data_IF_756809094041
#
_entry.id   IF_756809094041
#
_cell.length_a   1.000
_cell.length_b   1.000
_cell.length_c   1.000
_cell.angle_alpha   90.00
_cell.angle_beta   90.00
_cell.angle_gamma   90.00
#
_symmetry.space_group_name_H-M   'P 1'
#
loop_
_entity.id
_entity.type
_entity.pdbx_description
1 polymer ?
#
# COMPACT_ATOMS: atom_id res chain seq x y z
N UNK A 1 -13.68 21.49 32.67
CA UNK A 1 -11.85 22.10 33.30
C UNK A 1 -11.16 21.98 32.83
N UNK A 2 -10.13 22.72 32.38
CA UNK A 2 -9.43 23.61 31.21
C UNK A 2 -7.95 22.85 31.89
N UNK A 3 -6.98 22.62 31.42
CA UNK A 3 -5.43 22.03 31.91
C UNK A 3 -4.77 22.72 31.18
N UNK A 4 -3.75 23.86 31.47
CA UNK A 4 -2.75 24.33 31.63
C UNK A 4 -1.58 24.35 31.71
N UNK A 5 -0.79 24.79 30.54
CA UNK A 5 0.85 24.41 30.59
C UNK A 5 1.83 25.39 31.16
N UNK A 6 2.55 25.12 32.09
CA UNK A 6 3.52 26.04 32.65
C UNK A 6 4.36 26.68 31.69
N UNK A 7 4.23 28.09 31.25
CA UNK A 7 5.42 28.60 30.34
C UNK A 7 6.77 28.16 30.64
N UNK A 8 7.37 28.36 31.44
CA UNK A 8 8.47 27.91 31.77
C UNK A 8 9.18 26.39 31.89
N UNK A 9 8.33 25.61 32.59
CA UNK A 9 8.85 23.58 32.51
C UNK A 9 7.86 23.12 31.17
N UNK A 10 6.46 23.76 31.07
CA UNK A 10 5.52 23.00 29.96
C UNK A 10 4.84 21.97 30.79
N UNK A 11 5.17 21.89 32.07
CA UNK A 11 4.20 20.75 33.21
C UNK A 11 2.80 21.26 32.87
N UNK A 12 2.07 20.29 33.17
CA UNK A 12 0.40 20.42 33.24
C UNK A 12 -0.06 21.08 34.45
N UNK A 13 -0.68 22.33 34.60
CA UNK A 13 -1.20 22.94 35.58
C UNK A 13 -2.68 22.54 35.77
N UNK A 14 -3.21 21.89 36.92
CA UNK A 14 -4.09 21.97 36.80
C UNK A 14 -5.25 22.82 37.55
N UNK A 15 -6.55 23.26 37.71
CA UNK A 15 -7.38 23.92 38.44
C UNK A 15 -6.84 23.84 39.64
N UNK A 16 -7.02 25.11 40.33
CA UNK A 16 -6.48 25.56 41.46
C UNK A 16 -4.87 25.62 42.07
N UNK A 17 -4.15 25.49 40.62
CA UNK A 17 -2.71 25.14 41.45
C UNK A 17 -1.84 26.42 39.81
N UNK A 18 -0.71 26.71 40.52
CA UNK A 18 0.49 27.75 40.26
C UNK A 18 -0.28 29.43 40.04
N UNK A 19 0.26 30.39 39.55
CA UNK A 19 -0.05 31.71 39.92
C UNK A 19 -0.14 32.34 38.12
N UNK A 20 -0.96 32.69 37.25
CA UNK A 20 -0.84 33.60 36.19
C UNK A 20 0.00 34.95 36.46
N UNK A 21 1.54 35.18 35.71
CA UNK A 21 1.74 36.44 35.99
C UNK A 21 1.62 37.06 34.68
N UNK A 22 1.07 38.24 34.71
CA UNK A 22 0.98 39.22 33.32
C UNK A 22 2.13 40.42 33.08
N UNK A 23 2.64 40.27 32.12
CA UNK A 23 3.73 41.58 32.13
C UNK A 23 2.68 42.63 31.20
N UNK A 24 4.03 43.67 31.37
CA UNK A 24 3.54 44.82 30.75
C UNK A 24 2.86 44.88 29.20
N UNK A 25 3.37 44.27 28.44
CA UNK A 25 3.04 43.81 27.34
C UNK A 25 1.85 42.62 26.94
N UNK A 26 1.02 42.72 27.84
CA UNK A 26 0.57 41.94 27.71
C UNK A 26 -0.03 39.99 27.54
N UNK A 27 1.08 40.17 27.73
CA UNK A 27 1.94 38.47 27.43
C UNK A 27 1.60 37.82 28.62
N UNK A 28 -0.15 37.24 28.96
CA UNK A 28 0.20 36.44 30.01
C UNK A 28 0.85 35.28 30.47
N UNK A 29 1.57 34.43 31.35
CA UNK A 29 2.74 33.00 31.68
C UNK A 29 1.93 32.77 32.55
N UNK A 30 1.50 31.32 32.79
CA UNK A 30 0.82 30.53 33.39
C UNK A 30 2.68 29.48 34.19
N UNK A 31 2.23 29.94 35.44
CA UNK A 31 3.53 29.20 36.42
C UNK A 31 2.98 28.23 37.41
N UNK A 32 3.17 26.89 37.23
CA UNK A 32 3.21 25.86 38.11
C UNK A 32 3.61 26.13 40.07
N UNK A 33 4.80 26.53 39.63
CA UNK A 33 5.30 26.52 40.81
C UNK A 33 6.14 27.93 41.42
N UNK A 34 6.40 28.64 42.51
CA UNK A 34 7.33 29.75 42.42
C UNK A 34 8.74 29.47 42.02
N UNK A 35 8.80 28.31 42.20
CA UNK A 35 10.39 28.15 41.62
C UNK A 35 10.68 28.32 40.12
N UNK A 36 9.41 28.03 39.15
CA UNK A 36 9.16 28.38 37.67
C UNK A 36 9.22 29.76 37.69
N UNK A 37 8.15 30.45 38.74
CA UNK A 37 8.09 32.04 38.74
C UNK A 37 9.35 32.84 38.36
N UNK A 38 10.45 32.41 39.70
CA UNK A 38 11.58 32.78 40.28
C UNK A 38 12.36 32.57 39.11
N UNK A 39 12.09 31.46 38.22
CA UNK A 39 13.69 31.23 37.03
C UNK A 39 12.92 31.99 36.02
N UNK A 40 11.89 32.65 35.96
CA UNK A 40 11.11 33.06 34.81
C UNK A 40 11.64 34.78 35.18
N UNK A 41 11.60 35.40 36.41
CA UNK A 41 11.87 36.80 36.85
C UNK A 41 13.33 36.71 36.54
N UNK A 42 13.95 35.91 37.14
CA UNK A 42 15.68 35.96 36.97
C UNK A 42 16.08 35.52 35.06
N UNK A 43 15.14 35.81 34.69
CA UNK A 43 15.81 35.22 32.64
C UNK A 43 16.23 34.55 32.40
N UNK A 44 16.33 33.14 33.71
CA UNK A 44 17.07 31.64 33.25
C UNK A 44 16.57 31.31 31.95
N UNK A 45 17.21 30.63 31.26
CA UNK A 45 17.05 29.71 29.83
C UNK A 45 16.24 28.44 30.29
N UNK A 46 15.32 28.23 29.77
CA UNK A 46 14.38 26.73 29.99
C UNK A 46 15.37 25.74 29.68
N UNK A 47 16.16 25.86 28.32
CA UNK A 47 16.60 24.73 27.64
C UNK A 47 18.03 24.50 28.25
N UNK A 48 18.50 25.36 28.94
CA UNK A 48 19.58 25.16 29.82
C UNK A 48 19.33 24.19 31.37
N UNK A 49 17.92 24.46 31.98
CA UNK A 49 17.42 23.90 32.78
C UNK A 49 17.47 22.58 32.69
N UNK A 50 18.39 21.40 33.57
CA UNK A 50 18.11 20.39 33.12
C UNK A 50 16.78 19.37 33.09
N UNK A 51 16.09 20.02 34.51
CA UNK A 51 14.57 19.36 34.86
C UNK A 51 13.14 19.81 34.03
N UNK A 52 13.79 20.77 32.86
CA UNK A 52 12.40 21.85 31.79
C UNK A 52 12.40 20.42 30.94
N UNK A 53 10.94 19.97 30.58
CA UNK A 53 10.55 19.47 29.42
C UNK A 53 11.47 20.09 28.03
N UNK A 54 11.71 21.67 27.91
CA UNK A 54 12.05 22.17 26.71
C UNK A 54 13.57 21.70 26.97
N UNK A 55 14.74 21.35 27.78
CA UNK A 55 15.80 20.74 28.08
C UNK A 55 15.61 19.46 27.66
N UNK A 56 14.33 18.61 28.14
CA UNK A 56 14.65 17.46 27.48
C UNK A 56 14.17 17.05 26.20
N UNK A 57 13.69 17.95 26.09
CA UNK A 57 13.28 17.62 23.97
C UNK A 57 14.53 17.89 23.17
N UNK A 58 15.45 19.50 23.99
CA UNK A 58 16.39 19.54 23.24
C UNK A 58 17.61 18.29 23.09
N UNK A 59 17.60 17.71 24.35
CA UNK A 59 18.53 16.32 24.60
C UNK A 59 18.16 15.42 23.83
N UNK A 60 17.17 15.12 23.60
CA UNK A 60 16.67 13.83 23.39
C UNK A 60 16.57 12.71 24.23
N UNK A 61 16.04 13.56 25.85
CA UNK A 61 15.95 12.81 27.03
C UNK A 61 14.44 11.96 26.71
N UNK A 62 14.39 11.11 26.93
CA UNK A 62 13.09 10.05 27.18
C UNK A 62 12.26 9.87 26.05
N UNK A 63 13.18 10.40 24.75
CA UNK A 63 12.33 9.96 23.43
C UNK A 63 12.39 8.72 23.20
N UNK A 64 11.58 7.72 23.28
CA UNK A 64 11.57 6.58 22.10
C UNK A 64 11.78 7.11 20.87
N UNK A 65 13.56 6.45 20.40
CA UNK A 65 13.79 7.55 19.17
C UNK A 65 12.96 6.66 17.53
N UNK A 66 11.79 5.85 17.95
CA UNK A 66 10.71 5.69 16.70
C UNK A 66 9.80 6.63 16.84
N UNK A 67 10.45 7.81 16.12
CA UNK A 67 9.44 8.91 15.71
C UNK A 67 9.33 8.22 14.21
N UNK A 68 8.50 8.35 13.90
CA UNK A 68 7.21 7.60 12.92
C UNK A 68 8.08 8.06 11.92
N UNK A 69 8.92 7.21 10.77
CA UNK A 69 8.97 7.20 9.71
C UNK A 69 7.52 8.16 8.64
N UNK A 70 7.67 9.38 8.30
CA UNK A 70 6.32 9.82 7.72
C UNK A 70 6.33 8.86 6.20
N UNK A 71 5.84 7.70 6.45
CA UNK A 71 5.44 6.53 4.93
C UNK A 71 4.27 7.76 4.42
N UNK A 72 5.11 8.49 2.75
CA UNK A 72 4.40 8.69 1.81
C UNK A 72 3.32 7.55 0.93
N UNK A 73 2.13 7.43 1.41
CA UNK A 73 1.83 6.62 0.76
C UNK A 73 1.05 7.27 -0.86
N UNK A 74 1.75 6.74 -1.94
CA UNK A 74 0.83 7.23 -3.10
C UNK A 74 0.14 6.22 -3.54
N UNK A 75 -0.97 6.70 -3.39
CA UNK A 75 -2.09 5.93 -4.13
C UNK A 75 -2.58 6.18 -5.32
N UNK A 76 -2.27 5.05 -6.22
CA UNK A 76 -2.46 5.51 -7.73
C UNK A 76 -3.97 5.37 -8.20
N UNK A 77 -4.30 6.27 -8.52
CA UNK A 77 -5.90 6.53 -9.19
C UNK A 77 -6.27 6.10 -9.99
N UNK A 78 -6.91 4.88 -10.15
CA UNK A 78 -6.67 4.39 -11.25
C UNK A 78 -8.52 5.10 -11.99
N UNK A 79 -7.92 5.01 -13.54
CA UNK A 79 -8.89 5.67 -14.08
C UNK A 79 -10.72 4.68 -14.24
N UNK A 80 -11.46 5.17 -13.49
CA UNK A 80 -12.89 4.25 -13.81
C UNK A 80 -13.34 4.27 -15.27
N UNK A 81 -14.00 3.50 -16.32
CA UNK A 81 -14.42 3.68 -17.34
C UNK A 81 -15.85 4.61 -17.38
N UNK A 82 -15.82 5.79 -18.11
CA UNK A 82 -16.76 6.55 -18.42
C UNK A 82 -17.82 5.73 -19.19
N UNK A 83 -19.23 5.70 -18.60
CA UNK A 83 -20.45 5.01 -19.89
C UNK A 83 -20.03 4.96 -20.76
N UNK A 84 -20.19 3.99 -21.73
CA UNK A 84 -20.27 4.21 -22.62
C UNK A 84 -18.67 3.41 -23.55
N UNK A 85 -17.66 3.80 -22.87
CA UNK A 85 -16.05 3.31 -23.42
C UNK A 85 -15.89 1.83 -22.46
N UNK A 86 -15.48 0.72 -22.95
CA UNK A 86 -15.13 -0.57 -22.40
C UNK A 86 -13.56 -0.40 -21.75
N UNK A 87 -13.14 -0.70 -20.93
CA UNK A 87 -11.73 -0.91 -20.50
C UNK A 87 -10.92 -1.63 -21.47
N UNK A 88 -11.49 -2.97 -22.38
CA UNK A 88 -10.40 -3.35 -23.16
C UNK A 88 -10.49 -2.78 -24.35
N UNK A 89 -11.16 -1.87 -24.68
CA UNK A 89 -10.97 -1.18 -26.26
C UNK A 89 -9.54 -0.22 -25.98
N UNK A 90 -8.90 0.10 -24.87
CA UNK A 90 -7.94 1.10 -24.65
C UNK A 90 -6.50 0.70 -24.55
N UNK A 91 -6.94 -0.86 -23.99
CA UNK A 91 -5.81 -2.06 -23.59
C UNK A 91 -5.71 -2.46 -24.72
N UNK A 92 -6.38 -3.12 -25.63
CA UNK A 92 -6.97 -3.34 -27.05
C UNK A 92 -6.08 -2.84 -27.97
N UNK A 93 -6.00 -1.67 -28.04
CA UNK A 93 -5.50 -0.30 -29.28
C UNK A 93 -3.80 -0.77 -29.52
N UNK A 94 -3.52 -1.67 -28.54
CA UNK A 94 -2.78 -2.34 -29.67
C UNK A 94 -3.07 -3.67 -30.16
N UNK A 95 -3.62 -3.81 -31.47
CA UNK A 95 -4.44 -5.11 -31.77
C UNK A 95 -3.83 -6.22 -31.55
N UNK A 96 -4.29 -7.34 -30.87
CA UNK A 96 -3.62 -8.81 -31.36
C UNK A 96 -3.96 -9.56 -32.78
N UNK A 97 -4.73 -8.43 -33.71
CA UNK A 97 -4.92 -9.01 -34.89
C UNK A 97 -3.75 -8.87 -35.75
N UNK A 98 -2.67 -8.34 -35.16
CA UNK A 98 -1.29 -8.23 -35.62
C UNK A 98 -0.52 -9.40 -35.25
N UNK A 99 -1.42 -10.22 -34.54
CA UNK A 99 -0.20 -11.65 -33.73
C UNK A 99 -1.05 -13.02 -34.26
N UNK A 100 -2.22 -12.77 -34.86
CA UNK A 100 -2.71 -14.10 -35.82
C UNK A 100 -2.99 -13.81 -37.24
N UNK A 101 -3.40 -12.86 -37.78
CA UNK A 101 -2.90 -12.57 -39.30
C UNK A 101 -1.07 -13.01 -39.65
N UNK A 102 -0.75 -12.36 -39.28
CA UNK A 102 1.24 -12.87 -38.98
C UNK A 102 1.48 -13.95 -38.17
N UNK A 103 0.98 -14.62 -37.52
CA UNK A 103 1.00 -16.17 -36.98
C UNK A 103 0.56 -17.08 -38.36
N UNK A 104 -0.67 -16.80 -39.05
CA UNK A 104 -1.35 -17.94 -40.11
C UNK A 104 -0.65 -17.78 -41.40
N UNK A 105 -0.04 -16.48 -41.57
CA UNK A 105 0.71 -16.60 -42.90
C UNK A 105 2.01 -17.26 -42.75
N UNK A 106 2.35 -17.16 -41.34
CA UNK A 106 3.57 -17.81 -40.86
C UNK A 106 3.67 -19.57 -41.33
N UNK A 107 2.75 -19.87 -40.84
CA UNK A 107 2.60 -21.50 -40.89
C UNK A 107 1.77 -21.89 -42.33
N UNK A 108 1.29 -20.72 -43.23
CA UNK A 108 1.03 -21.10 -44.86
C UNK A 108 2.42 -21.41 -45.70
N UNK A 109 3.21 -20.46 -45.28
CA UNK A 109 4.80 -20.81 -45.92
C UNK A 109 5.77 -21.73 -45.69
N UNK A 110 5.18 -22.74 -44.22
CA UNK A 110 5.95 -23.98 -44.63
C UNK A 110 5.32 -25.06 -44.53
N UNK A 111 3.88 -25.37 -45.29
CA UNK A 111 3.03 -26.18 -45.20
C UNK A 111 2.92 -26.57 -47.56
N UNK A 112 3.49 -25.83 -47.60
CA UNK A 112 3.35 -25.83 -49.17
C UNK A 112 4.31 -26.44 -50.28
N UNK A 113 5.89 -27.02 -49.75
CA UNK A 113 6.47 -27.88 -50.17
C UNK A 113 6.47 -29.55 -49.79
N UNK A 114 5.65 -29.56 -49.31
CA UNK A 114 5.21 -30.73 -48.76
C UNK A 114 3.84 -32.14 -49.47
N UNK A 115 3.36 -31.02 -49.91
CA UNK A 115 1.72 -31.85 -50.10
C UNK A 115 1.70 -32.21 -51.96
N UNK A 116 3.06 -31.88 -52.50
CA UNK A 116 2.56 -32.29 -53.92
C UNK A 116 3.19 -33.61 -54.20
N UNK A 117 3.52 -34.66 -52.96
CA UNK A 117 3.83 -35.81 -53.29
C UNK A 117 3.08 -36.79 -52.37
N UNK A 118 1.71 -37.28 -52.42
CA UNK A 118 1.56 -38.74 -52.64
C UNK A 118 0.64 -39.10 -53.30
N UNK A 119 -0.27 -40.11 -54.06
CA UNK A 119 -1.13 -40.57 -54.88
C UNK A 119 -1.60 -42.29 -53.84
N UNK A 120 -2.82 -42.38 -54.25
CA UNK A 120 -3.45 -44.09 -54.27
C UNK A 120 -3.38 -43.98 -52.80
N UNK A 121 -4.51 -44.81 -52.51
CA UNK A 121 -5.23 -46.28 -52.64
C UNK A 121 -6.84 -45.81 -52.28
N UNK A 122 -7.85 -46.65 -53.48
CA UNK A 122 -9.33 -47.30 -52.99
C UNK A 122 -9.59 -47.70 -51.95
N UNK A 123 -10.55 -47.44 -51.37
CA UNK A 123 -11.39 -48.62 -50.12
C UNK A 123 -12.81 -49.05 -50.73
N UNK A 124 -12.25 -51.05 -50.29
CA UNK A 124 -13.27 -52.08 -50.45
C UNK A 124 -13.43 -52.45 -49.25
N UNK A 125 -14.87 -52.39 -48.89
CA UNK A 125 -15.83 -52.76 -47.61
C UNK A 125 -15.78 -54.54 -47.11
N UNK A 126 -15.47 -55.01 -46.69
CA UNK A 126 -16.04 -55.96 -45.85
C UNK A 126 -16.68 -56.56 -44.76
N UNK A 127 -18.04 -56.86 -44.59
CA UNK A 127 -18.93 -56.89 -43.49
C UNK A 127 -18.47 -58.13 -42.74
N UNK A 128 -18.63 -57.88 -41.37
CA UNK A 128 -19.44 -58.68 -40.93
C UNK A 128 -18.78 -60.03 -40.41
N UNK A 129 -18.74 -60.67 -38.59
CA UNK A 129 -19.04 -61.42 -38.30
C UNK A 129 -18.87 -61.32 -37.07
N UNK A 130 -20.36 -61.16 -35.97
CA UNK A 130 -20.26 -61.52 -34.79
C UNK A 130 -20.72 -62.97 -34.11
N UNK A 131 -19.39 -63.40 -33.00
CA UNK A 131 -19.55 -64.35 -32.02
C UNK A 131 -18.80 -64.03 -30.89
N UNK A 132 -18.67 -64.46 -29.69
CA UNK A 132 -20.01 -64.50 -28.75
C UNK A 132 -19.23 -64.36 -27.46
N UNK A 133 -19.95 -63.67 -26.52
CA UNK A 133 -19.91 -63.96 -25.23
C UNK A 133 -18.50 -63.53 -24.25
N UNK A 134 -18.42 -62.56 -23.56
CA UNK A 134 -18.65 -63.16 -21.84
C UNK A 134 -18.14 -61.67 -21.36
N UNK A 135 -19.07 -61.39 -20.84
CA UNK A 135 -19.14 -60.04 -19.62
C UNK A 135 -18.21 -60.82 -18.36
N UNK A 136 -17.19 -60.39 -17.62
CA UNK A 136 -16.65 -60.34 -16.68
C UNK A 136 -16.29 -59.34 -15.90
N UNK A 137 -17.29 -58.57 -14.96
CA UNK A 137 -16.97 -57.75 -14.50
C UNK A 137 -15.85 -58.05 -13.24
N UNK A 138 -15.05 -57.03 -13.03
CA UNK A 138 -13.83 -57.05 -11.90
C UNK A 138 -13.35 -55.84 -11.46
N UNK A 139 -14.10 -55.59 -10.68
CA UNK A 139 -12.95 -54.45 -9.67
C UNK A 139 -13.23 -55.02 -8.39
N UNK A 140 -11.91 -54.70 -8.10
CA UNK A 140 -11.69 -54.92 -6.58
C UNK A 140 -9.70 -54.17 -6.47
N UNK A 141 -10.00 -53.22 -5.97
CA UNK A 141 -8.84 -52.90 -4.57
C UNK A 141 -7.15 -53.58 -4.69
N UNK A 142 -6.46 -52.25 -4.83
CA UNK A 142 -5.30 -52.10 -4.31
C UNK A 142 -4.31 -51.09 -4.63
#
# INVERSE_FOLDING_TARGET
>A
MKVELCSFSEYKIYPRHGKPNAKTDRKVFQFLNAKCQLSFLLQRNPQQINWTILYRRKHKKGQSEEIQKTRTWYTVKFQKTITGSTRTIRIAKEPKEAKQTSKKTAMAASEFPLKAKQKTVKPVKVSAHWVGGKCKVGGSDV
#
